data_IF_242213164961
#
_entry.id   IF_242213164961
#
_cell.length_a   1.000
_cell.length_b   1.000
_cell.length_c   1.000
_cell.angle_alpha   90.00
_cell.angle_beta   90.00
_cell.angle_gamma   90.00
#
_symmetry.space_group_name_H-M   'P 1'
#
loop_
_entity.id
_entity.type
_entity.pdbx_description
1 polymer ?
#
# COMPACT_ATOMS: atom_id res chain seq x y z
N UNK A 1 -36.75 20.42 -5.69
CA UNK A 1 -35.36 21.20 -5.59
C UNK A 1 -34.12 19.81 -6.19
N UNK A 2 -34.08 19.94 -7.31
CA UNK A 2 -32.79 18.66 -7.46
C UNK A 2 -31.91 19.69 -7.63
N UNK A 3 -30.82 19.30 -6.52
CA UNK A 3 -29.52 19.28 -6.49
C UNK A 3 -28.89 18.93 -7.46
N UNK A 4 -28.47 19.86 -9.17
CA UNK A 4 -27.68 19.72 -9.52
C UNK A 4 -25.89 19.68 -9.19
N UNK A 5 -25.37 18.43 -8.82
CA UNK A 5 -24.02 18.22 -8.80
C UNK A 5 -23.83 18.70 -10.63
N UNK A 6 -22.74 19.40 -10.21
CA UNK A 6 -22.30 20.23 -11.18
C UNK A 6 -21.30 18.98 -11.54
N UNK A 7 -21.26 17.88 -12.24
CA UNK A 7 -20.45 17.26 -12.96
C UNK A 7 -19.48 18.37 -13.54
N UNK A 8 -17.89 17.93 -13.04
CA UNK A 8 -17.15 18.91 -13.85
C UNK A 8 -16.53 18.34 -15.05
N UNK A 9 -17.34 18.90 -15.86
CA UNK A 9 -16.87 18.54 -17.30
C UNK A 9 -15.01 18.23 -17.91
N UNK A 10 -15.31 17.23 -18.32
CA UNK A 10 -14.26 16.42 -19.42
C UNK A 10 -12.83 17.41 -19.20
N UNK A 11 -12.39 18.77 -18.50
CA UNK A 11 -11.73 19.02 -18.80
C UNK A 11 -10.21 18.71 -17.78
N UNK A 12 -10.46 18.11 -17.23
CA UNK A 12 -9.77 17.45 -15.59
C UNK A 12 -8.21 16.39 -16.49
N UNK A 13 -8.85 15.65 -17.56
CA UNK A 13 -7.07 15.13 -18.30
C UNK A 13 -5.68 15.77 -18.39
N UNK A 14 -5.80 17.03 -17.67
CA UNK A 14 -4.65 17.73 -18.46
C UNK A 14 -3.52 17.87 -17.37
N UNK A 15 -4.36 17.80 -16.00
CA UNK A 15 -2.86 18.21 -14.82
C UNK A 15 -3.23 17.49 -13.61
N UNK A 16 -4.18 15.97 -14.04
CA UNK A 16 -4.45 15.90 -11.97
C UNK A 16 -2.77 15.12 -11.78
N UNK A 17 -2.29 15.22 -10.85
CA UNK A 17 -1.51 14.29 -10.45
C UNK A 17 -1.76 12.82 -9.70
N UNK A 18 -1.49 11.65 -10.14
CA UNK A 18 -2.37 10.37 -10.14
C UNK A 18 -2.11 9.81 -8.78
N UNK A 19 -1.30 10.68 -8.04
CA UNK A 19 -1.15 9.94 -6.74
C UNK A 19 -0.94 11.02 -6.14
N UNK A 20 -2.32 11.35 -5.72
CA UNK A 20 -2.98 12.20 -4.36
C UNK A 20 -4.01 11.83 -3.35
N UNK A 21 -3.68 11.38 -2.33
CA UNK A 21 -4.56 11.39 -1.50
C UNK A 21 -6.15 11.71 -1.75
N UNK A 22 -6.41 12.80 -2.05
CA UNK A 22 -7.58 13.25 -2.75
C UNK A 22 -8.23 12.81 -3.59
N UNK A 23 -7.79 12.60 -4.68
CA UNK A 23 -7.77 12.01 -5.83
C UNK A 23 -7.67 10.55 -5.88
N UNK A 24 -7.45 9.85 -5.15
CA UNK A 24 -7.45 8.00 -5.12
C UNK A 24 -8.16 8.23 -4.25
N UNK A 25 -9.09 8.91 -3.21
CA UNK A 25 -10.30 9.18 -2.59
C UNK A 25 -11.10 9.51 -3.54
N UNK A 26 -11.35 10.23 -3.57
CA UNK A 26 -12.75 10.78 -4.76
C UNK A 26 -13.01 9.60 -5.56
N UNK A 27 -11.74 8.87 -6.56
CA UNK A 27 -11.77 7.79 -7.60
C UNK A 27 -12.88 6.37 -6.70
N UNK A 28 -12.09 6.46 -5.09
CA UNK A 28 -12.97 4.96 -4.72
C UNK A 28 -14.50 5.91 -4.15
N UNK A 29 -14.65 7.13 -3.68
CA UNK A 29 -15.57 7.49 -3.81
C UNK A 29 -17.05 7.40 -5.21
N UNK A 30 -16.47 7.89 -6.38
CA UNK A 30 -17.19 8.33 -7.57
C UNK A 30 -17.91 6.63 -7.64
N UNK A 31 -16.74 5.84 -7.46
CA UNK A 31 -17.21 4.06 -7.30
C UNK A 31 -18.22 3.74 -6.16
N UNK A 32 -17.85 4.05 -5.43
CA UNK A 32 -19.22 3.81 -4.27
C UNK A 32 -20.38 4.03 -4.98
N UNK A 33 -20.49 5.37 -5.76
CA UNK A 33 -22.06 5.99 -5.85
C UNK A 33 -22.29 5.37 -7.32
N UNK A 34 -21.42 4.49 -7.85
CA UNK A 34 -22.01 3.96 -9.08
C UNK A 34 -22.60 2.45 -8.53
N UNK A 35 -22.51 2.61 -7.60
CA UNK A 35 -23.24 1.00 -6.95
C UNK A 35 -24.67 1.52 -6.55
N UNK A 36 -25.54 1.48 -7.66
CA UNK A 36 -26.93 2.38 -7.77
C UNK A 36 -28.14 1.33 -7.24
N UNK A 37 -27.84 0.20 -6.74
CA UNK A 37 -28.85 -0.17 -5.87
C UNK A 37 -28.66 -0.05 -4.07
N UNK A 38 -30.01 -0.56 -3.57
CA UNK A 38 -30.02 -0.34 -2.27
C UNK A 38 -29.60 -2.64 -1.92
N UNK A 39 -29.41 -3.12 -2.62
CA UNK A 39 -29.33 -4.27 -2.30
C UNK A 39 -27.64 -4.44 -2.53
N UNK A 40 -26.68 -3.55 -2.41
CA UNK A 40 -25.27 -4.12 -2.43
C UNK A 40 -24.88 -2.81 -1.63
N UNK A 41 -25.54 -3.09 -0.02
CA UNK A 41 -25.22 -2.81 1.14
C UNK A 41 -23.57 -3.06 0.96
N UNK A 42 -23.40 -4.18 0.87
CA UNK A 42 -22.04 -5.17 1.34
C UNK A 42 -20.72 -4.38 -0.07
N UNK A 43 -21.15 -4.10 -0.79
CA UNK A 43 -20.15 -3.27 -1.41
C UNK A 43 -19.71 -1.70 -1.24
N UNK A 44 -20.94 -1.26 -0.65
CA UNK A 44 -20.69 0.01 -0.04
C UNK A 44 -20.04 0.05 0.64
N UNK A 45 -19.76 -0.84 2.27
CA UNK A 45 -19.41 -0.86 3.00
C UNK A 45 -17.87 -1.02 2.72
N UNK A 46 -17.24 -2.24 1.99
CA UNK A 46 -16.32 -2.95 1.04
C UNK A 46 -15.73 -0.77 1.22
N UNK A 47 -16.23 -0.39 0.30
CA UNK A 47 -15.52 0.66 -0.61
C UNK A 47 -15.27 1.94 0.42
N UNK A 48 -15.91 1.91 1.51
CA UNK A 48 -15.93 2.92 2.22
C UNK A 48 -14.91 2.23 3.50
N UNK A 49 -14.71 1.21 3.71
CA UNK A 49 -13.70 0.64 4.51
C UNK A 49 -12.09 0.59 3.73
N UNK A 50 -12.01 0.54 2.49
CA UNK A 50 -10.85 0.76 1.74
C UNK A 50 -10.58 2.55 1.75
N UNK A 51 -11.62 3.66 1.75
CA UNK A 51 -11.67 5.06 2.04
C UNK A 51 -10.85 5.47 2.88
N UNK A 52 -11.45 4.45 3.71
CA UNK A 52 -11.22 4.53 5.54
C UNK A 52 -9.49 4.27 5.38
N UNK A 53 -8.80 3.41 4.83
CA UNK A 53 -7.72 2.95 4.82
C UNK A 53 -7.63 1.16 5.67
N UNK A 54 -8.41 0.65 5.88
CA UNK A 54 -8.37 -0.40 6.15
C UNK A 54 -8.01 -1.36 5.34
N UNK A 55 -6.89 -2.17 6.47
CA UNK A 55 -6.13 -3.51 5.54
C UNK A 55 -7.29 -4.79 4.79
N UNK A 56 -6.91 -5.33 3.93
CA UNK A 56 -7.95 -6.05 3.36
C UNK A 56 -8.40 -7.35 4.10
N UNK A 57 -7.60 -7.74 4.90
CA UNK A 57 -8.15 -8.81 6.10
C UNK A 57 -9.21 -8.26 7.21
N UNK A 58 -8.92 -6.92 7.24
CA UNK A 58 -9.43 -6.08 8.21
C UNK A 58 -10.63 -6.15 8.18
N UNK A 59 -11.03 -5.95 6.76
CA UNK A 59 -12.41 -5.90 5.73
C UNK A 59 -12.90 -6.60 6.14
N UNK A 60 -12.09 -7.78 5.53
CA UNK A 60 -12.89 -9.13 5.98
C UNK A 60 -13.37 -9.33 7.01
N UNK A 61 -12.59 -8.86 7.49
CA UNK A 61 -12.91 -9.32 9.79
C UNK A 61 -14.10 -8.82 9.80
N UNK A 62 -14.28 -7.35 9.88
CA UNK A 62 -15.20 -6.36 9.94
C UNK A 62 -16.95 -6.93 9.26
N UNK A 63 -16.80 -7.58 8.47
CA UNK A 63 -17.71 -7.58 7.30
C UNK A 63 -18.24 -8.92 7.19
N UNK A 64 -17.20 -9.36 8.16
CA UNK A 64 -17.98 -10.87 8.73
C UNK A 64 -18.22 -11.74 7.56
N UNK A 65 -17.01 -11.80 6.86
CA UNK A 65 -16.83 -12.60 5.45
C UNK A 65 -16.43 -13.82 4.97
N UNK A 66 -17.12 -15.31 4.98
CA UNK A 66 -16.13 -16.41 4.99
C UNK A 66 -15.05 -16.42 4.08
N UNK A 67 -13.37 -15.96 4.63
CA UNK A 67 -11.97 -16.14 4.03
C UNK A 67 -11.37 -15.87 4.94
N UNK A 68 -10.19 -16.98 4.79
CA UNK A 68 -8.68 -16.82 5.04
C UNK A 68 -8.11 -15.56 5.05
N UNK A 69 -7.23 -15.19 5.90
CA UNK A 69 -6.56 -14.16 5.86
C UNK A 69 -5.95 -13.48 4.45
N UNK A 70 -5.21 -15.43 4.20
CA UNK A 70 -4.51 -15.39 3.18
C UNK A 70 -5.15 -14.73 1.84
N UNK A 71 -6.27 -15.34 1.67
CA UNK A 71 -7.44 -15.27 0.96
C UNK A 71 -8.23 -13.56 0.71
N UNK A 72 -7.86 -12.86 1.53
CA UNK A 72 -8.61 -11.17 1.51
C UNK A 72 -8.86 -10.42 0.41
N UNK A 73 -7.60 -10.49 -0.48
CA UNK A 73 -7.61 -9.99 -1.71
C UNK A 73 -8.81 -10.82 -2.54
N UNK A 74 -8.02 -11.65 -2.87
CA UNK A 74 -10.04 -12.88 -3.89
C UNK A 74 -10.84 -12.56 -3.59
N UNK A 75 -10.42 -12.72 -2.16
CA UNK A 75 -12.27 -12.90 -1.91
C UNK A 75 -12.94 -11.40 -1.96
N UNK A 76 -12.31 -9.87 -1.39
CA UNK A 76 -12.65 -9.05 -2.17
C UNK A 76 -12.92 -8.63 -3.49
N UNK A 77 -12.11 -9.07 -4.18
CA UNK A 77 -12.06 -9.05 -5.87
C UNK A 77 -13.20 -9.41 -6.27
N UNK A 78 -13.63 -10.90 -5.89
CA UNK A 78 -14.85 -12.02 -6.17
C UNK A 78 -16.02 -11.05 -5.96
N UNK A 79 -15.93 -10.44 -4.64
CA UNK A 79 -17.56 -9.55 -4.03
C UNK A 79 -17.35 -8.51 -5.04
N UNK A 80 -16.21 -7.55 -4.98
CA UNK A 80 -16.70 -6.37 -6.23
C UNK A 80 -17.38 -6.96 -8.24
N UNK A 81 -16.03 -8.15 -7.77
CA UNK A 81 -16.78 -8.56 -9.22
C UNK A 81 -18.57 -9.46 -9.50
N UNK A 82 -18.57 -10.42 -8.39
CA UNK A 82 -19.95 -10.80 -8.66
C UNK A 82 -21.05 -10.17 -8.28
N UNK A 83 -20.80 -8.53 -8.30
CA UNK A 83 -21.93 -7.23 -8.10
C UNK A 83 -21.54 -6.45 -9.18
N UNK A 84 -21.35 -7.07 -10.39
CA UNK A 84 -21.48 -6.04 -11.79
C UNK A 84 -20.20 -4.97 -11.13
N UNK A 85 -19.39 -4.62 -10.48
CA UNK A 85 -18.81 -3.10 -10.68
C UNK A 85 -17.49 -3.54 -11.71
N UNK A 86 -17.57 -2.50 -12.50
CA UNK A 86 -16.40 -2.79 -13.73
C UNK A 86 -14.87 -2.18 -13.11
N UNK A 87 -14.38 -2.87 -13.54
CA UNK A 87 -12.59 -2.04 -13.39
C UNK A 87 -12.16 -2.33 -12.18
N UNK A 88 -12.37 -3.29 -11.64
CA UNK A 88 -11.80 -4.44 -10.56
C UNK A 88 -10.69 -4.13 -10.52
N UNK A 89 -9.73 -4.46 -11.23
CA UNK A 89 -7.89 -4.61 -10.99
C UNK A 89 -8.03 -2.59 -10.65
N UNK A 90 -8.70 -1.72 -11.69
CA UNK A 90 -8.09 -0.57 -11.25
C UNK A 90 -8.51 0.05 -9.70
N UNK A 91 -9.62 -0.53 -9.21
CA UNK A 91 -10.00 -0.17 -8.24
C UNK A 91 -8.89 -0.67 -6.76
N UNK A 92 -8.28 -1.96 -7.20
CA UNK A 92 -7.41 -2.32 -6.00
C UNK A 92 -6.34 -1.88 -6.10
N UNK A 93 -5.97 -1.37 -7.41
CA UNK A 93 -4.21 -0.86 -7.60
C UNK A 93 -4.83 0.85 -6.81
N UNK A 94 -5.93 1.42 -7.04
CA UNK A 94 -5.99 3.11 -6.45
C UNK A 94 -6.14 2.81 -5.14
N UNK A 95 -6.71 1.40 -4.46
CA UNK A 95 -7.08 0.80 -2.84
C UNK A 95 -5.46 0.76 -2.51
N UNK A 96 -4.61 0.06 -3.15
CA UNK A 96 -3.63 -0.01 -2.52
C UNK A 96 -2.64 1.65 -2.62
N UNK A 97 -2.53 2.04 -3.84
CA UNK A 97 -2.00 3.65 -3.73
C UNK A 97 -2.96 4.34 -2.39
N UNK A 98 -4.02 4.45 -2.30
CA UNK A 98 -4.65 5.24 -1.24
C UNK A 98 -3.43 4.46 0.07
N UNK A 99 -4.17 3.18 0.43
CA UNK A 99 -2.96 2.66 1.62
C UNK A 99 -1.70 2.62 1.90
N UNK A 100 -0.76 2.86 1.06
CA UNK A 100 0.21 2.92 0.99
C UNK A 100 0.71 4.15 0.99
N UNK A 101 -0.08 4.98 1.10
CA UNK A 101 0.54 6.37 0.55
C UNK A 101 1.34 7.16 0.98
N UNK A 102 1.16 7.11 2.32
CA UNK A 102 2.82 7.24 3.55
C UNK A 102 3.75 6.85 3.26
N UNK A 103 4.01 5.24 2.87
CA UNK A 103 5.10 4.61 2.67
C UNK A 103 5.34 5.11 0.96
N UNK A 104 5.15 5.35 0.25
CA UNK A 104 5.38 5.62 -1.06
C UNK A 104 6.25 7.18 -0.69
N UNK A 105 5.25 8.34 -0.36
CA UNK A 105 5.78 9.63 0.59
C UNK A 105 7.25 9.44 0.81
N UNK A 106 7.23 8.85 2.09
CA UNK A 106 8.57 8.67 2.90
C UNK A 106 9.72 7.79 1.84
N UNK A 107 9.74 6.95 0.80
CA UNK A 107 10.20 6.59 0.32
C UNK A 107 10.75 7.45 -0.70
N UNK A 108 10.53 7.85 -1.36
CA UNK A 108 10.26 8.82 -2.38
C UNK A 108 11.18 10.18 -2.00
N UNK A 109 10.63 10.69 -0.95
CA UNK A 109 11.22 11.71 0.16
C UNK A 109 12.98 11.13 0.47
N UNK A 110 13.07 10.18 0.90
CA UNK A 110 14.39 9.03 0.89
C UNK A 110 15.53 9.18 -0.30
N UNK A 111 14.39 8.75 -1.43
CA UNK A 111 15.28 8.86 -2.69
C UNK A 111 15.92 10.10 -3.39
N UNK A 112 14.89 11.21 -3.40
CA UNK A 112 15.37 12.34 -3.25
C UNK A 112 16.69 13.25 -2.56
N UNK A 113 16.40 12.87 -1.40
CA UNK A 113 17.32 13.49 -0.54
C UNK A 113 18.54 12.66 -0.96
N UNK A 114 18.85 11.26 -1.09
CA UNK A 114 20.35 10.79 -1.50
C UNK A 114 20.09 10.77 -3.59
N UNK A 115 19.33 11.10 -4.38
CA UNK A 115 20.11 11.58 -5.59
C UNK A 115 20.34 13.21 -5.41
N UNK A 116 20.43 13.77 -4.51
CA UNK A 116 20.43 15.20 -4.19
C UNK A 116 21.87 15.20 -3.35
N UNK A 117 22.01 14.44 -2.57
CA UNK A 117 23.39 14.48 -2.05
C UNK A 117 24.77 14.19 -2.95
N UNK A 118 23.99 12.77 -4.09
CA UNK A 118 24.74 12.70 -4.73
C UNK A 118 25.14 13.13 -5.70
N UNK A 119 24.59 14.31 -6.40
CA UNK A 119 24.46 15.51 -7.72
C UNK A 119 25.36 16.42 -6.86
N UNK A 120 24.94 16.99 -5.47
CA UNK A 120 25.53 17.95 -4.94
C UNK A 120 27.63 17.77 -4.86
N UNK A 121 27.76 16.11 -4.73
CA UNK A 121 28.63 15.74 -4.08
C UNK A 121 30.14 15.75 -4.74
N UNK A 122 29.68 15.98 -6.38
CA UNK A 122 30.48 16.05 -7.47
C UNK A 122 32.16 15.25 -7.35
N UNK A 123 31.78 13.98 -6.65
CA UNK A 123 32.85 12.88 -6.69
C UNK A 123 32.16 11.75 -7.22
N UNK A 124 33.26 11.56 -8.34
CA UNK A 124 33.04 10.11 -9.44
C UNK A 124 32.91 8.92 -8.20
N UNK A 125 31.40 8.67 -8.08
CA UNK A 125 31.24 7.53 -7.05
C UNK A 125 31.08 6.15 -8.70
N UNK A 126 32.78 5.78 -7.73
CA UNK A 126 32.60 4.33 -8.34
C UNK A 126 31.14 3.30 -8.57
N UNK A 127 30.50 3.75 -7.39
CA UNK A 127 29.23 2.98 -7.15
C UNK A 127 28.42 3.57 -7.96
N UNK A 128 27.51 2.62 -9.16
CA UNK A 128 26.46 2.93 -9.81
C UNK A 128 25.06 3.36 -8.72
N UNK A 129 24.66 4.39 -8.68
CA UNK A 129 23.68 4.98 -8.15
C UNK A 129 21.86 3.93 -8.66
N UNK A 130 21.54 3.32 -7.86
CA UNK A 130 20.52 2.47 -7.97
C UNK A 130 19.31 2.59 -6.97
N UNK A 131 17.98 3.48 -8.20
CA UNK A 131 17.08 4.55 -7.76
C UNK A 131 16.45 3.50 -6.48
N UNK A 132 15.65 2.12 -7.83
CA UNK A 132 14.88 1.73 -6.73
C UNK A 132 15.52 0.75 -5.58
N UNK A 133 17.03 0.20 -5.25
CA UNK A 133 17.45 -0.13 -4.33
C UNK A 133 17.45 1.22 -3.08
N UNK A 134 17.29 2.29 -3.53
CA UNK A 134 16.91 3.00 -2.39
C UNK A 134 15.83 3.80 -2.18
N UNK A 135 14.91 3.78 -3.30
CA UNK A 135 13.73 4.15 -2.67
C UNK A 135 13.28 2.79 -1.32
N UNK A 136 13.65 1.48 -2.05
CA UNK A 136 13.27 -0.19 -0.92
C UNK A 136 13.70 0.54 0.26
N UNK A 137 15.11 1.05 0.29
CA UNK A 137 15.64 1.73 1.99
C UNK A 137 14.26 2.39 2.48
N UNK A 138 14.02 3.37 1.72
CA UNK A 138 13.19 4.41 2.04
C UNK A 138 11.62 3.75 2.92
N UNK A 139 11.38 2.99 2.16
CA UNK A 139 9.84 2.83 2.20
C UNK A 139 10.36 1.40 3.43
N UNK A 140 11.04 0.66 3.70
CA UNK A 140 11.80 -0.22 4.80
C UNK A 140 11.69 0.77 5.65
N UNK A 141 12.34 1.56 5.69
CA UNK A 141 12.24 2.48 6.97
C UNK A 141 11.37 3.11 7.24
N UNK A 142 10.48 3.36 6.85
CA UNK A 142 9.24 3.96 6.59
C UNK A 142 8.23 2.98 7.48
N UNK A 143 8.31 1.76 7.11
CA UNK A 143 7.73 0.35 7.84
C UNK A 143 8.08 -0.12 9.16
N UNK A 144 9.25 0.33 9.35
CA UNK A 144 10.05 -0.23 10.59
C UNK A 144 9.67 0.54 11.08
N UNK A 145 9.23 2.08 11.58
CA UNK A 145 8.64 3.07 12.45
C UNK A 145 7.45 2.32 12.50
N UNK A 146 6.64 1.76 11.90
CA UNK A 146 4.76 1.10 12.13
C UNK A 146 5.19 0.14 13.29
N UNK A 147 4.14 0.52 14.44
CA UNK A 147 4.14 -0.42 15.17
C UNK A 147 3.19 -1.50 14.70
N UNK A 148 3.41 -3.06 15.56
CA UNK A 148 2.47 -4.12 15.20
C UNK A 148 1.39 -4.31 14.68
N UNK A 149 0.56 -3.32 15.46
CA UNK A 149 -1.11 -3.52 15.17
C UNK A 149 -1.69 -2.16 13.91
N UNK A 150 -0.35 -0.99 13.47
CA UNK A 150 -0.62 -0.55 12.50
C UNK A 150 0.39 -1.61 11.44
N UNK A 151 1.08 -2.03 11.32
CA UNK A 151 1.61 -2.72 10.61
C UNK A 151 1.38 -3.77 9.83
N UNK A 152 0.07 -4.38 10.53
CA UNK A 152 -0.44 -5.44 10.53
C UNK A 152 -1.82 -5.44 9.40
N UNK A 153 -2.02 -4.04 9.34
CA UNK A 153 -3.19 -3.61 8.41
C UNK A 153 -2.82 -3.68 6.73
N UNK A 154 -1.51 -3.48 6.85
CA UNK A 154 -1.00 -3.67 5.52
C UNK A 154 0.21 -5.33 5.13
N UNK A 155 0.74 -5.78 6.35
CA UNK A 155 1.12 -7.18 6.04
C UNK A 155 0.49 -8.20 7.10
N UNK A 156 -0.26 -8.90 6.30
CA UNK A 156 -0.93 -9.76 7.24
C UNK A 156 -0.08 -10.72 8.19
N UNK A 157 -0.45 -11.72 9.33
CA UNK A 157 0.54 -12.53 9.66
C UNK A 157 0.87 -13.27 8.86
N UNK A 158 0.31 -14.34 8.22
CA UNK A 158 0.65 -15.24 7.77
C UNK A 158 2.06 -14.59 6.94
N UNK A 159 2.36 -13.65 6.55
CA UNK A 159 3.78 -13.03 5.82
C UNK A 159 4.41 -12.82 6.62
N UNK A 160 3.91 -12.09 7.45
CA UNK A 160 5.51 -11.55 8.51
C UNK A 160 5.90 -12.73 9.78
N UNK A 161 4.79 -14.32 9.43
CA UNK A 161 5.08 -15.14 9.79
C UNK A 161 5.75 -16.42 9.02
N UNK A 162 6.11 -16.02 7.84
CA UNK A 162 6.24 -17.27 6.60
C UNK A 162 7.25 -18.08 7.09
N UNK A 163 8.46 -17.55 7.80
CA UNK A 163 9.02 -18.33 7.96
C UNK A 163 9.49 -18.17 9.50
N UNK A 164 8.56 -18.14 10.27
CA UNK A 164 8.84 -18.36 11.74
C UNK A 164 9.32 -19.56 12.09
N UNK A 165 9.81 -20.54 12.47
CA UNK A 165 10.19 -21.75 12.70
C UNK A 165 9.32 -22.40 14.26
N UNK A 166 7.55 -22.17 13.95
CA UNK A 166 6.64 -22.14 14.46
C UNK A 166 6.55 -23.39 14.22
N UNK A 167 6.80 -24.44 15.11
CA UNK A 167 6.69 -25.88 14.34
C UNK A 167 5.58 -26.38 15.65
N UNK A 168 4.51 -27.13 15.31
CA UNK A 168 3.25 -27.82 15.59
C UNK A 168 3.40 -28.29 17.25
N UNK A 169 4.32 -27.49 17.86
CA UNK A 169 4.35 -27.83 19.53
C UNK A 169 3.47 -26.85 19.60
N UNK A 170 2.75 -26.98 21.04
CA UNK A 170 2.04 -26.26 21.83
C UNK A 170 2.67 -25.34 22.57
N UNK A 171 4.27 -25.54 23.16
CA UNK A 171 5.00 -24.64 23.86
C UNK A 171 5.15 -23.50 22.69
N UNK A 172 5.45 -23.63 21.71
CA UNK A 172 6.02 -22.72 20.83
C UNK A 172 4.81 -21.59 19.98
N UNK A 173 3.76 -22.33 20.22
CA UNK A 173 2.49 -21.41 20.03
C UNK A 173 2.41 -20.50 21.09
N UNK A 174 2.64 -21.16 22.18
CA UNK A 174 2.62 -20.48 23.39
C UNK A 174 3.56 -19.08 23.25
N UNK A 175 5.18 -19.76 23.21
CA UNK A 175 5.99 -18.65 23.34
C UNK A 175 5.46 -17.44 22.20
N UNK A 176 4.94 -17.52 20.96
CA UNK A 176 4.57 -17.14 19.61
C UNK A 176 3.62 -16.19 20.33
N UNK A 177 2.49 -16.17 20.58
CA UNK A 177 1.37 -15.82 21.12
C UNK A 177 1.68 -14.76 22.07
N UNK A 178 2.60 -14.97 22.97
CA UNK A 178 3.17 -14.48 23.91
C UNK A 178 4.00 -13.07 23.36
N UNK A 179 5.06 -13.78 22.35
CA UNK A 179 5.76 -12.18 21.91
C UNK A 179 4.63 -11.37 21.21
N UNK A 180 3.80 -11.96 20.00
CA UNK A 180 2.79 -11.33 19.50
C UNK A 180 2.28 -9.99 20.81
N UNK A 181 1.27 -10.76 21.18
CA UNK A 181 1.22 -9.52 22.54
C UNK A 181 1.95 -8.56 23.12
N UNK A 182 3.01 -8.54 22.90
CA UNK A 182 4.31 -7.87 23.64
C UNK A 182 4.37 -7.10 22.43
N UNK A 183 4.38 -7.21 21.37
CA UNK A 183 4.75 -6.70 19.71
C UNK A 183 3.72 -5.94 19.60
N UNK A 184 2.58 -5.39 19.97
CA UNK A 184 1.53 -5.08 19.57
C UNK A 184 1.92 -3.69 19.51
N UNK A 185 2.44 -3.04 20.33
CA UNK A 185 2.86 -1.25 20.74
C UNK A 185 4.08 -1.36 20.39
N UNK A 186 5.25 -2.43 19.88
CA UNK A 186 6.74 -2.64 19.44
C UNK A 186 6.61 -2.13 17.93
N UNK A 187 7.96 -1.51 17.57
CA UNK A 187 8.19 -0.95 16.36
C UNK A 187 8.09 -2.52 15.55
N UNK A 188 7.82 -2.54 14.42
CA UNK A 188 7.87 -3.69 13.36
C UNK A 188 9.84 -3.86 12.96
N UNK A 189 10.50 -3.02 13.25
CA UNK A 189 12.18 -2.98 13.44
C UNK A 189 12.92 -3.90 14.24
N UNK A 190 12.05 -3.44 15.24
CA UNK A 190 12.35 -4.33 16.59
C UNK A 190 12.21 -5.58 17.09
N UNK A 191 10.94 -6.35 16.62
CA UNK A 191 10.86 -7.62 16.86
C UNK A 191 10.61 -8.31 15.07
N UNK A 192 11.03 -7.75 13.62
CA UNK A 192 10.35 -8.25 12.55
C UNK A 192 11.63 -9.68 12.40
N UNK A 193 12.69 -9.63 12.93
CA UNK A 193 13.77 -10.43 12.93
C UNK A 193 13.37 -11.65 13.63
N UNK A 194 12.90 -11.59 14.99
CA UNK A 194 13.07 -12.56 15.66
C UNK A 194 11.55 -13.70 15.43
N UNK A 195 10.50 -13.37 14.39
CA UNK A 195 9.47 -13.35 13.92
C UNK A 195 9.90 -14.07 12.53
N UNK A 196 10.98 -13.96 11.83
CA UNK A 196 11.40 -14.63 10.60
C UNK A 196 10.70 -13.81 9.45
N UNK A 197 10.79 -12.44 9.76
CA UNK A 197 10.51 -11.46 8.44
C UNK A 197 11.75 -10.19 8.57
N UNK A 198 12.76 -11.05 8.45
CA UNK A 198 13.99 -10.28 7.98
C UNK A 198 13.89 -9.10 6.69
N UNK A 199 14.76 -9.06 6.37
CA UNK A 199 14.85 -7.76 5.58
C UNK A 199 14.39 -8.29 4.06
N UNK A 200 14.95 -9.33 3.63
CA UNK A 200 14.52 -9.93 2.44
C UNK A 200 13.33 -10.12 2.54
N UNK A 201 12.77 -10.68 3.43
CA UNK A 201 11.23 -10.91 2.86
C UNK A 201 10.44 -9.57 3.10
N UNK A 202 11.15 -8.15 3.76
CA UNK A 202 10.30 -7.26 4.04
C UNK A 202 10.51 -6.28 2.39
N UNK A 203 12.12 -6.64 1.76
CA UNK A 203 12.11 -6.37 0.66
C UNK A 203 11.06 -6.92 -0.27
N UNK A 204 10.72 -8.12 -0.44
CA UNK A 204 10.42 -8.77 -1.29
C UNK A 204 8.33 -8.63 -1.54
N UNK A 205 8.27 -8.15 0.12
CA UNK A 205 6.80 -7.82 0.39
C UNK A 205 6.90 -6.17 -0.30
N UNK A 206 7.92 -5.33 -0.22
CA UNK A 206 7.87 -3.95 -0.72
C UNK A 206 7.52 -4.13 -2.32
N UNK A 207 8.57 -4.51 -3.05
CA UNK A 207 8.46 -5.40 -4.21
C UNK A 207 7.09 -5.69 -4.78
N UNK A 208 6.32 -6.65 -4.33
CA UNK A 208 5.04 -7.21 -4.43
C UNK A 208 3.91 -6.15 -4.17
N UNK A 209 4.11 -5.22 -3.23
CA UNK A 209 3.77 -4.45 -3.18
C UNK A 209 3.22 -3.02 -4.33
N UNK A 210 5.04 -2.83 -4.49
CA UNK A 210 4.63 -1.81 -5.71
C UNK A 210 4.19 -2.59 -7.22
N UNK A 211 4.33 -3.71 -7.52
CA UNK A 211 3.81 -4.65 -8.68
C UNK A 211 2.27 -4.15 -8.21
N UNK A 212 1.60 -4.70 -7.37
CA UNK A 212 0.42 -4.59 -7.15
C UNK A 212 -0.58 -2.70 -7.40
N UNK A 213 0.13 -1.93 -7.12
CA UNK A 213 0.30 -0.47 -7.07
C UNK A 213 0.47 0.39 -8.48
N UNK A 214 0.98 -0.98 -9.25
CA UNK A 214 1.41 -0.54 -10.99
C UNK A 214 2.29 1.01 -10.83
N UNK A 215 3.19 0.85 -10.01
CA UNK A 215 3.73 1.72 -9.57
C UNK A 215 5.54 1.54 -9.86
N UNK A 216 6.67 1.82 -10.62
CA UNK A 216 7.84 1.61 -11.06
C UNK A 216 8.86 2.74 -10.27
N UNK A 217 10.01 2.93 -10.44
CA UNK A 217 10.96 3.63 -10.05
C UNK A 217 11.99 4.32 -11.96
N UNK A 218 11.71 4.84 -12.44
CA UNK A 218 13.06 5.48 -13.14
C UNK A 218 14.28 5.25 -13.01
N UNK A 219 15.48 4.97 -14.00
CA UNK A 219 17.14 5.54 -13.85
C UNK A 219 17.54 7.01 -12.93
N UNK A 220 16.21 7.86 -13.21
CA UNK A 220 16.33 9.50 -12.95
C UNK A 220 15.81 9.64 -11.84
N UNK A 221 15.51 8.60 -11.07
CA UNK A 221 14.98 8.73 -9.49
C UNK A 221 13.28 8.94 -9.31
N UNK A 222 12.60 8.83 -10.65
CA UNK A 222 11.31 9.11 -10.89
C UNK A 222 10.56 7.92 -10.08
N UNK A 223 9.22 8.55 -9.79
CA UNK A 223 7.80 7.40 -9.96
C UNK A 223 7.35 7.45 -11.05
N UNK A 224 7.29 6.31 -11.32
CA UNK A 224 6.80 6.25 -12.94
C UNK A 224 5.35 5.12 -12.65
N UNK A 225 3.96 5.61 -13.15
CA UNK A 225 3.03 4.88 -13.34
C UNK A 225 2.72 4.05 -14.18
N UNK A 226 2.86 2.67 -13.98
CA UNK A 226 2.86 1.67 -15.15
C UNK A 226 1.45 1.44 -15.70
N UNK A 227 0.65 1.78 -15.57
CA UNK A 227 -1.02 2.02 -16.29
C UNK A 227 -0.97 3.11 -17.27
N UNK A 228 -0.40 4.31 -16.68
CA UNK A 228 -0.14 5.46 -18.19
C UNK A 228 0.73 6.00 -18.64
N UNK A 229 2.11 5.29 -17.90
CA UNK A 229 3.89 5.80 -18.82
C UNK A 229 3.88 6.89 -18.05
N UNK A 230 3.09 7.55 -17.04
CA UNK A 230 3.34 9.41 -16.62
C UNK A 230 4.21 9.07 -15.44
N UNK A 231 5.03 10.37 -15.13
CA UNK A 231 5.81 10.37 -14.11
C UNK A 231 4.61 10.65 -13.19
N UNK A 232 4.82 10.23 -11.86
CA UNK A 232 3.62 10.88 -10.79
C UNK A 232 4.28 11.04 -9.42
N UNK A 233 5.46 11.62 -9.40
CA UNK A 233 6.43 11.64 -8.31
C UNK A 233 5.48 12.77 -7.04
N UNK A 234 5.30 12.45 -5.79
CA UNK A 234 4.41 12.85 -5.09
C UNK A 234 5.09 14.23 -4.49
N UNK A 235 6.47 14.20 -4.48
CA UNK A 235 6.99 15.25 -4.13
C UNK A 235 7.80 15.87 -4.80
N UNK A 236 7.55 17.43 -5.40
CA UNK A 236 8.12 18.57 -5.94
C UNK A 236 9.24 18.33 -5.88
N UNK A 237 10.25 18.06 -6.79
CA UNK A 237 11.70 18.25 -6.94
C UNK A 237 11.91 19.48 -6.23
N UNK A 238 12.79 19.61 -5.45
CA UNK A 238 13.45 21.20 -4.98
C UNK A 238 14.24 21.64 -6.42
N UNK A 239 13.40 22.64 -6.97
CA UNK A 239 14.03 23.76 -7.73
C UNK A 239 14.95 24.40 -7.40
N UNK A 240 16.27 23.85 -8.38
CA UNK A 240 17.04 25.07 -7.79
C UNK A 240 17.18 26.49 -7.90
#
# INVERSE_FOLDING_TARGET
MVQEILLHEDSLASQKHLLEPDYLTDYLQMKQYEVSSEDKKEIKNILEYMILGYGLHVIVSELGMQSTLSLAERTIRRKLNDNGLKNVDEIMTNYYRLLLFPMLQSAERYLNEKYNELRLSKKKSKKVFKPSLVFHEGASRYLGTLTYNIASNFITMPIMFAYSPITSDVNQLSEFFNKLAKAQDSKLSDFASEIGFDSVQLDSWISNAMKKMEISISENAELIDDLTGQVITTIKPCQN
#
